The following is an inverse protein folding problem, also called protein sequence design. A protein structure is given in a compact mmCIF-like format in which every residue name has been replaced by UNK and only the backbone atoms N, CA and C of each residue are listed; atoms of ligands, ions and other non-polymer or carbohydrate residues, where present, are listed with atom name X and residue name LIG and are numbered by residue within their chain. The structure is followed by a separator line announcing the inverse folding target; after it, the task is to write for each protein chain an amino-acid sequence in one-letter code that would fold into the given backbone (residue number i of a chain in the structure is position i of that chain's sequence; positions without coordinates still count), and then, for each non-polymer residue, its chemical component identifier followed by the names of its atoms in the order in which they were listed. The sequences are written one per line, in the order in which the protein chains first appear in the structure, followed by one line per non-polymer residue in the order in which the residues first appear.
data_IF_482094185839
#
_entry.id   IF_482094185839
#
_cell.length_a   1.000
_cell.length_b   1.000
_cell.length_c   1.000
_cell.angle_alpha   90.00
_cell.angle_beta   90.00
_cell.angle_gamma   90.00
#
_symmetry.space_group_name_H-M   'P 1'
#
loop_
_entity.id
_entity.type
_entity.pdbx_description
1 polymer ?
#
# COMPACT_ATOMS: atom_id res chain seq x y z
N UNK A 1 13.35 18.46 -3.77
CA UNK A 1 13.71 16.89 -4.08
C UNK A 1 12.61 16.53 -5.27
N UNK A 2 13.07 15.26 -5.80
CA UNK A 2 11.88 14.68 -6.39
C UNK A 2 10.48 13.96 -6.03
N UNK A 3 9.84 14.21 -6.29
CA UNK A 3 7.90 14.64 -5.91
C UNK A 3 7.34 13.68 -6.98
N UNK A 4 7.08 12.27 -6.85
CA UNK A 4 6.01 11.65 -8.07
C UNK A 4 4.42 11.91 -8.73
N UNK A 5 4.73 12.51 -9.93
CA UNK A 5 3.75 12.76 -10.57
C UNK A 5 2.67 11.37 -11.01
N UNK A 6 3.62 10.70 -11.55
CA UNK A 6 3.11 9.65 -11.86
C UNK A 6 3.99 8.23 -11.71
N UNK A 7 3.39 6.79 -10.95
CA UNK A 7 3.96 5.92 -10.80
C UNK A 7 3.13 4.72 -11.38
N UNK A 8 4.59 3.65 -11.72
CA UNK A 8 3.76 2.52 -12.55
C UNK A 8 2.78 1.68 -11.42
N UNK A 9 2.15 1.35 -13.00
CA UNK A 9 0.83 0.48 -11.98
C UNK A 9 1.43 -1.08 -12.68
N UNK A 10 0.65 -1.88 -11.64
CA UNK A 10 0.61 -3.72 -11.93
C UNK A 10 -0.11 -3.68 -13.37
N UNK A 11 0.92 -4.57 -14.09
CA UNK A 11 0.07 -4.99 -15.48
C UNK A 11 -0.58 -6.63 -14.99
N UNK A 12 -1.26 -7.16 -16.01
CA UNK A 12 -2.08 -8.40 -16.14
C UNK A 12 -1.84 -8.37 -17.85
N UNK A 13 -0.68 -8.77 -18.51
CA UNK A 13 -0.58 -9.15 -20.10
C UNK A 13 -0.50 -9.98 -20.39
N UNK A 14 -1.40 -10.65 -21.54
CA UNK A 14 -1.73 -11.56 -22.47
C UNK A 14 -0.95 -12.18 -22.68
N UNK A 15 -0.62 -13.12 -22.59
CA UNK A 15 1.03 -14.10 -22.89
C UNK A 15 0.82 -14.45 -24.71
N UNK A 16 -0.35 -14.49 -25.05
CA UNK A 16 -1.36 -14.33 -26.74
C UNK A 16 -1.34 -12.79 -26.93
N UNK A 17 -0.86 -11.85 -26.58
CA UNK A 17 -1.15 -10.31 -27.04
C UNK A 17 -0.45 -10.29 -28.64
N UNK A 18 -1.50 -9.16 -29.15
CA UNK A 18 -0.72 -8.74 -30.20
C UNK A 18 0.11 -7.78 -30.38
N UNK A 19 -0.28 -7.27 -28.92
CA UNK A 19 0.85 -6.02 -28.49
C UNK A 19 2.40 -6.60 -28.21
N UNK A 20 3.22 -5.93 -28.90
CA UNK A 20 4.84 -5.91 -28.52
C UNK A 20 5.58 -5.34 -27.59
N UNK A 21 4.91 -4.73 -27.05
CA UNK A 21 5.50 -4.11 -25.81
C UNK A 21 4.47 -3.75 -24.94
N UNK A 22 5.26 -3.59 -23.63
CA UNK A 22 4.98 -3.37 -22.47
C UNK A 22 5.29 -1.63 -21.89
N UNK A 23 4.55 -0.80 -21.43
CA UNK A 23 5.22 0.36 -20.90
C UNK A 23 4.76 0.70 -19.26
N UNK A 24 5.68 0.76 -18.61
CA UNK A 24 5.58 0.86 -17.25
C UNK A 24 6.14 2.83 -16.79
N UNK A 25 4.87 3.28 -16.31
CA UNK A 25 5.01 4.75 -16.66
C UNK A 25 5.87 5.03 -15.04
N UNK A 26 6.15 6.46 -15.21
CA UNK A 26 7.38 7.08 -14.12
C UNK A 26 7.65 8.42 -14.48
N UNK A 27 7.25 9.25 -13.51
CA UNK A 27 7.57 10.46 -13.81
C UNK A 27 7.28 11.47 -12.52
N UNK A 28 8.44 11.86 -12.15
CA UNK A 28 8.72 12.93 -11.25
C UNK A 28 9.12 14.28 -11.37
N UNK A 29 8.27 15.37 -10.68
CA UNK A 29 8.43 16.74 -11.13
C UNK A 29 9.74 16.88 -9.98
N UNK A 30 10.86 17.47 -10.77
CA UNK A 30 12.11 17.86 -9.51
C UNK A 30 12.39 19.20 -10.09
N UNK A 31 13.44 19.82 -9.19
CA UNK A 31 14.24 21.00 -9.58
C UNK A 31 15.50 20.83 -8.95
N UNK A 32 16.30 20.31 -9.96
CA UNK A 32 16.63 20.30 -11.09
C UNK A 32 16.19 19.05 -11.86
N UNK A 33 15.88 18.82 -12.83
CA UNK A 33 15.17 17.35 -13.24
C UNK A 33 15.64 16.53 -12.96
N UNK A 34 14.41 15.48 -12.79
CA UNK A 34 14.84 14.10 -12.32
C UNK A 34 15.45 12.87 -13.52
N UNK A 35 17.03 12.31 -13.00
CA UNK A 35 16.93 10.88 -14.01
C UNK A 35 16.41 9.64 -13.30
N UNK A 36 16.47 8.68 -13.80
CA UNK A 36 15.31 7.94 -13.57
C UNK A 36 16.27 6.49 -13.87
N UNK A 37 15.79 5.31 -13.15
CA UNK A 37 16.85 4.13 -12.86
C UNK A 37 15.44 3.37 -12.18
N UNK A 38 15.97 1.88 -13.16
CA UNK A 38 14.53 0.65 -12.37
C UNK A 38 14.87 -0.36 -11.82
N UNK A 39 14.38 -0.79 -11.21
CA UNK A 39 14.54 -2.13 -10.36
C UNK A 39 13.56 -3.28 -10.65
N UNK A 40 14.21 -4.36 -11.49
CA UNK A 40 13.46 -5.49 -11.20
C UNK A 40 13.52 -6.49 -9.94
N UNK A 41 12.23 -7.28 -9.19
CA UNK A 41 13.26 -7.72 -7.66
C UNK A 41 14.00 -7.34 -7.36
N UNK A 42 14.08 -6.43 -7.26
CA UNK A 42 14.91 -5.41 -6.44
C UNK A 42 16.66 -5.43 -6.96
N UNK A 43 16.58 -5.65 -7.62
CA UNK A 43 17.86 -5.90 -8.67
C UNK A 43 17.83 -4.37 -9.77
N UNK A 44 18.81 -3.38 -9.96
CA UNK A 44 18.61 -2.57 -10.97
C UNK A 44 19.45 -3.16 -12.28
N UNK A 45 18.21 -2.69 -13.16
CA UNK A 45 18.43 -3.06 -14.50
C UNK A 45 19.41 -2.10 -14.77
N UNK A 46 19.72 -2.87 -16.00
CA UNK A 46 20.57 -2.37 -17.56
C UNK A 46 19.67 -1.68 -18.53
N UNK A 47 20.09 -0.72 -18.40
CA UNK A 47 18.70 0.13 -19.74
C UNK A 47 19.09 0.52 -20.64
N UNK A 48 20.37 -0.30 -21.40
CA UNK A 48 21.33 0.15 -22.68
C UNK A 48 20.86 0.43 -23.76
N UNK A 49 20.83 1.37 -24.64
CA UNK A 49 20.51 1.81 -26.06
C UNK A 49 19.74 0.49 -26.88
N UNK A 50 19.34 0.27 -27.40
CA UNK A 50 18.95 -0.93 -28.40
C UNK A 50 18.59 -2.22 -27.63
N UNK A 51 18.91 -2.52 -26.19
CA UNK A 51 18.45 -3.56 -25.65
C UNK A 51 16.71 -3.66 -25.64
N UNK A 52 16.39 -4.80 -25.08
CA UNK A 52 14.68 -5.11 -25.03
C UNK A 52 13.84 -4.28 -24.00
N UNK A 53 14.71 -4.14 -23.05
CA UNK A 53 14.41 -3.06 -22.01
C UNK A 53 15.12 -1.37 -22.53
N UNK A 54 13.97 -0.67 -22.64
CA UNK A 54 14.47 0.92 -22.64
C UNK A 54 13.95 1.84 -21.62
N UNK A 55 14.74 2.45 -21.48
CA UNK A 55 13.96 4.08 -21.32
C UNK A 55 13.44 5.36 -22.01
N UNK A 56 12.22 5.61 -22.15
CA UNK A 56 11.59 6.56 -22.75
C UNK A 56 11.42 7.80 -21.32
N UNK A 57 12.15 8.96 -21.49
CA UNK A 57 11.30 9.69 -20.35
C UNK A 57 12.27 8.74 -19.28
N UNK A 58 11.24 8.72 -18.09
CA UNK A 58 11.13 8.34 -17.15
C UNK A 58 10.11 6.71 -17.05
N UNK A 59 10.10 6.42 -18.15
CA UNK A 59 8.91 4.77 -18.32
C UNK A 59 10.01 4.19 -18.95
N UNK A 60 9.32 2.94 -18.53
CA UNK A 60 10.10 1.44 -18.81
C UNK A 60 9.57 1.32 -19.78
N UNK A 61 9.69 0.93 -20.66
CA UNK A 61 9.32 0.16 -22.12
C UNK A 61 10.07 -1.51 -22.55
N UNK A 62 9.43 -2.10 -22.49
CA UNK A 62 10.01 -3.57 -22.50
C UNK A 62 9.41 -4.40 -23.74
N UNK A 63 10.35 -4.68 -24.67
CA UNK A 63 9.80 -4.86 -25.95
C UNK A 63 10.07 -6.68 -25.81
N UNK A 64 8.69 -6.86 -26.84
CA UNK A 64 8.32 -8.16 -27.06
C UNK A 64 8.40 -9.01 -25.65
N UNK A 65 7.67 -8.76 -24.61
CA UNK A 65 7.83 -9.24 -23.04
C UNK A 65 7.46 -10.33 -23.28
N UNK A 66 7.96 -11.54 -22.38
CA UNK A 66 7.79 -12.93 -22.13
C UNK A 66 7.58 -13.27 -20.43
N UNK A 67 6.89 -14.08 -20.45
CA UNK A 67 6.45 -14.70 -18.66
C UNK A 67 7.88 -14.71 -18.08
N UNK A 68 8.56 -16.04 -18.61
CA UNK A 68 9.77 -16.03 -18.40
C UNK A 68 11.29 -15.47 -17.76
N UNK A 69 11.51 -14.20 -18.76
CA UNK A 69 11.98 -13.02 -18.54
C UNK A 69 11.59 -11.69 -18.17
N UNK A 70 10.41 -11.58 -18.01
CA UNK A 70 9.64 -10.34 -17.33
C UNK A 70 9.12 -10.21 -16.65
N UNK A 71 8.36 -11.50 -15.76
CA UNK A 71 7.13 -11.52 -14.52
C UNK A 71 8.13 -11.44 -13.72
N UNK A 72 7.55 -10.01 -13.01
CA UNK A 72 8.20 -9.78 -11.45
C UNK A 72 7.74 -8.51 -11.05
N UNK A 73 8.55 -8.22 -10.21
CA UNK A 73 8.21 -6.77 -9.61
C UNK A 73 8.71 -5.56 -9.91
N UNK A 74 8.34 -4.15 -10.24
CA UNK A 74 9.10 -3.33 -10.58
C UNK A 74 9.35 -1.89 -10.25
N UNK A 75 10.14 -1.44 -10.19
CA UNK A 75 10.16 -0.37 -9.06
C UNK A 75 11.10 0.36 -9.50
N UNK A 76 10.58 2.15 -9.92
CA UNK A 76 11.41 3.13 -10.07
C UNK A 76 11.98 3.70 -9.33
N UNK A 77 13.14 4.36 -9.38
CA UNK A 77 13.76 5.36 -9.14
C UNK A 77 14.06 6.52 -9.51
N UNK A 78 13.60 7.83 -8.82
CA UNK A 78 14.21 8.97 -9.67
C UNK A 78 14.77 9.99 -8.38
N UNK A 79 15.65 10.23 -9.14
CA UNK A 79 17.19 11.24 -8.37
C UNK A 79 17.24 12.73 -9.13
N UNK A 80 17.43 13.67 -8.08
CA UNK A 80 18.42 14.65 -8.53
C UNK A 80 19.42 14.78 -7.70
N UNK A 81 20.09 16.16 -7.39
CA UNK A 81 21.23 16.51 -6.78
C UNK A 81 20.85 16.53 -5.28
N UNK A 82 19.21 16.60 -5.15
CA UNK A 82 18.61 16.60 -3.76
C UNK A 82 18.92 15.20 -2.77
N UNK A 83 18.46 14.27 -3.68
CA UNK A 83 18.40 13.15 -2.98
C UNK A 83 17.68 12.33 -4.29
N UNK A 84 17.30 11.11 -3.79
CA UNK A 84 16.57 9.59 -4.57
C UNK A 84 15.51 9.29 -3.60
N UNK A 85 13.98 9.19 -4.51
CA UNK A 85 12.92 8.43 -4.06
C UNK A 85 12.26 7.53 -4.89
N UNK A 86 12.37 5.94 -4.20
CA UNK A 86 11.55 5.04 -4.79
C UNK A 86 9.83 4.87 -5.08
N UNK A 87 9.61 4.84 -6.17
CA UNK A 87 8.03 3.92 -6.26
C UNK A 87 6.93 3.45 -6.01
N UNK A 88 6.40 3.29 -5.60
CA UNK A 88 5.74 1.90 -5.16
C UNK A 88 5.97 0.87 -5.83
N UNK A 89 5.80 -0.22 -5.82
CA UNK A 89 6.33 -1.49 -6.53
C UNK A 89 5.03 -1.75 -7.76
N UNK A 90 5.56 -2.31 -9.01
CA UNK A 90 4.29 -2.52 -10.03
C UNK A 90 4.47 -4.14 -10.49
N UNK A 91 4.17 -5.04 -10.08
CA UNK A 91 3.69 -6.38 -10.53
C UNK A 91 3.37 -6.47 -11.71
N UNK A 92 3.90 -7.16 -12.89
CA UNK A 92 3.89 -7.51 -13.87
C UNK A 92 4.10 -8.77 -13.85
N UNK A 93 2.18 -9.50 -14.49
CA UNK A 93 1.94 -10.86 -14.57
C UNK A 93 1.42 -11.37 -16.08
N UNK A 94 1.56 -12.26 -16.71
CA UNK A 94 1.33 -12.84 -17.57
C UNK A 94 -0.36 -13.87 -17.68
N UNK A 95 -1.27 -13.15 -18.57
CA UNK A 95 -2.36 -13.91 -17.86
C UNK A 95 -2.32 -15.43 -19.20
N UNK A 96 -3.02 -16.40 -19.05
CA UNK A 96 -2.77 -17.62 -19.64
C UNK A 96 -4.48 -18.46 -19.74
N UNK A 97 -4.45 -19.17 -20.81
CA UNK A 97 -5.21 -20.46 -20.80
C UNK A 97 -4.82 -21.58 -21.39
N UNK A 98 -4.64 -22.46 -20.95
CA UNK A 98 -4.04 -23.87 -22.31
C UNK A 98 -5.28 -24.30 -22.97
N UNK A 99 -5.02 -24.91 -23.49
CA UNK A 99 -6.06 -26.26 -24.22
C UNK A 99 -6.18 -27.63 -23.36
N UNK A 100 -7.85 -27.68 -23.17
CA UNK A 100 -7.92 -28.62 -22.28
C UNK A 100 -7.03 -29.88 -22.66
N UNK A 101 -7.25 -31.03 -21.72
CA UNK A 101 -5.74 -32.59 -22.66
C UNK A 101 -6.82 -32.87 -23.30
N UNK A 102 -6.38 -33.72 -24.22
CA UNK A 102 -6.69 -34.17 -25.81
C UNK A 102 -7.07 -35.69 -25.29
N UNK A 103 -6.77 -36.18 -24.70
CA UNK A 103 -7.43 -37.69 -23.70
C UNK A 103 -9.08 -37.71 -23.87
N UNK A 104 -9.60 -38.70 -23.95
CA UNK A 104 -10.79 -38.91 -23.76
C UNK A 104 -11.08 -39.60 -22.38
N UNK A 105 -11.98 -38.81 -21.85
CA UNK A 105 -12.72 -38.55 -20.27
C UNK A 105 -13.85 -40.09 -20.33
N UNK A 106 -13.16 -40.73 -18.80
CA UNK A 106 -13.81 -41.71 -18.67
C UNK A 106 -15.33 -40.79 -18.56
N UNK A 107 -16.45 -42.51 -18.94
CA UNK A 107 -18.11 -42.11 -19.07
C UNK A 107 -17.88 -41.97 -17.06
N UNK A 108 -18.88 -41.51 -16.60
CA UNK A 108 -19.41 -41.01 -15.27
C UNK A 108 -20.79 -41.70 -15.08
N UNK A 109 -20.65 -42.42 -14.36
CA UNK A 109 -22.28 -43.41 -13.26
C UNK A 109 -22.89 -43.21 -12.49
N UNK A 110 -23.85 -43.06 -12.13
CA UNK A 110 -24.22 -43.05 -10.97
C UNK A 110 -25.83 -43.64 -11.46
N UNK A 111 -26.73 -43.77 -10.34
CA UNK A 111 -28.52 -44.00 -10.41
C UNK A 111 -28.94 -42.94 -10.66
N UNK A 112 -29.68 -43.30 -11.72
CA UNK A 112 -30.73 -42.17 -11.64
C UNK A 112 -31.66 -42.00 -10.19
N UNK A 113 -31.81 -41.05 -10.30
CA UNK A 113 -32.35 -40.88 -8.91
C UNK A 113 -31.57 -39.99 -7.69
N UNK A 114 -30.38 -40.37 -8.19
CA UNK A 114 -28.81 -40.16 -7.51
C UNK A 114 -28.07 -38.49 -7.84
N UNK A 115 -28.08 -37.88 -6.95
CA UNK A 115 -27.09 -36.71 -7.51
C UNK A 115 -26.15 -37.24 -7.89
N UNK A 116 -24.81 -36.33 -8.90
CA UNK A 116 -23.74 -36.80 -9.58
C UNK A 116 -22.42 -35.41 -9.98
N UNK A 117 -21.80 -35.63 -9.38
CA UNK A 117 -20.64 -34.15 -10.21
C UNK A 117 -19.79 -34.71 -11.34
N UNK A 118 -20.13 -34.19 -12.05
CA UNK A 118 -18.94 -34.00 -13.40
C UNK A 118 -17.71 -33.17 -13.10
N UNK A 119 -16.32 -33.93 -13.19
CA UNK A 119 -14.98 -33.16 -13.04
C UNK A 119 -14.87 -32.28 -14.34
N UNK A 120 -14.34 -30.89 -14.08
CA UNK A 120 -14.82 -30.19 -15.23
C UNK A 120 -12.39 -30.42 -15.30
N UNK A 121 -11.68 -30.15 -14.47
CA UNK A 121 -10.28 -30.22 -14.80
C UNK A 121 -10.07 -29.52 -15.86
N UNK A 122 -10.21 -28.44 -15.47
CA UNK A 122 -9.53 -27.17 -16.64
C UNK A 122 -8.17 -27.43 -16.77
N UNK A 123 -7.33 -26.83 -17.44
CA UNK A 123 -6.00 -26.48 -18.34
C UNK A 123 -5.32 -25.55 -17.00
N UNK A 124 -4.19 -25.50 -17.40
CA UNK A 124 -3.21 -24.52 -16.11
C UNK A 124 -4.15 -23.09 -16.61
N UNK A 125 -4.11 -22.06 -16.63
CA UNK A 125 -4.60 -20.68 -16.30
C UNK A 125 -4.07 -20.15 -15.33
N UNK A 126 -4.08 -18.84 -15.35
CA UNK A 126 -3.95 -17.79 -14.86
C UNK A 126 -5.10 -16.18 -15.26
N UNK A 127 -5.31 -15.04 -14.91
CA UNK A 127 -6.27 -15.38 -13.34
C UNK A 127 -7.27 -16.57 -13.97
N UNK A 128 -8.41 -16.20 -12.78
CA UNK A 128 -9.51 -17.72 -12.29
C UNK A 128 -10.24 -17.20 -13.96
N UNK A 129 -10.87 -18.37 -13.96
CA UNK A 129 -11.64 -18.62 -15.26
C UNK A 129 -13.23 -18.29 -14.66
N UNK A 130 -14.41 -18.37 -15.60
CA UNK A 130 -15.37 -18.57 -15.75
C UNK A 130 -15.68 -19.92 -16.45
N UNK A 131 -16.59 -20.69 -15.83
CA UNK A 131 -17.15 -22.19 -16.03
C UNK A 131 -18.93 -21.85 -16.91
N UNK A 132 -19.21 -22.87 -17.85
CA UNK A 132 -20.70 -23.43 -18.18
C UNK A 132 -20.11 -24.96 -19.05
N UNK A 133 -21.20 -25.42 -18.74
CA UNK A 133 -21.15 -26.70 -19.22
C UNK A 133 -22.44 -27.29 -20.32
N UNK A 134 -21.97 -27.61 -21.45
CA UNK A 134 -22.83 -28.18 -22.40
C UNK A 134 -23.27 -29.68 -22.83
N UNK A 135 -24.71 -29.75 -22.92
CA UNK A 135 -25.01 -31.05 -22.62
C UNK A 135 -25.30 -31.31 -24.34
N UNK A 136 -24.74 -32.41 -24.91
CA UNK A 136 -24.64 -32.72 -26.48
C UNK A 136 -24.08 -31.55 -27.19
N UNK A 137 -24.56 -30.75 -27.66
CA UNK A 137 -24.50 -29.82 -28.93
C UNK A 137 -24.02 -28.34 -28.47
N UNK A 138 -23.31 -27.22 -29.38
CA UNK A 138 -23.34 -26.35 -29.08
C UNK A 138 -24.91 -25.58 -29.90
N UNK A 139 -25.05 -24.22 -29.05
CA UNK A 139 -25.23 -24.46 -27.78
C UNK A 139 -26.18 -24.36 -26.77
N UNK A 140 -26.40 -25.71 -26.44
CA UNK A 140 -27.14 -25.96 -25.51
C UNK A 140 -26.63 -26.00 -24.44
N UNK A 141 -26.69 -24.86 -23.70
CA UNK A 141 -26.03 -24.72 -22.03
C UNK A 141 -27.02 -25.19 -20.95
N UNK A 142 -26.36 -26.00 -20.09
CA UNK A 142 -26.77 -26.26 -18.84
C UNK A 142 -27.37 -25.10 -17.98
N UNK A 143 -28.80 -25.22 -17.69
CA UNK A 143 -29.00 -23.93 -16.78
C UNK A 143 -28.81 -23.61 -15.56
N UNK A 144 -29.08 -22.16 -14.74
CA UNK A 144 -28.69 -22.83 -13.30
C UNK A 144 -30.49 -22.79 -13.11
N UNK A 145 -30.63 -23.83 -12.36
CA UNK A 145 -31.76 -23.79 -12.19
C UNK A 145 -32.94 -25.20 -11.16
N UNK A 146 -31.36 -24.77 -10.05
CA UNK A 146 -31.90 -25.14 -8.85
C UNK A 146 -31.70 -26.65 -8.72
N UNK A 147 -31.58 -27.62 -9.46
CA UNK A 147 -31.19 -29.04 -9.45
C UNK A 147 -29.68 -29.04 -10.34
N UNK A 148 -29.32 -27.88 -10.97
CA UNK A 148 -27.77 -27.88 -11.75
C UNK A 148 -27.01 -26.78 -11.51
N UNK A 149 -26.03 -26.91 -10.80
CA UNK A 149 -25.14 -26.15 -10.57
C UNK A 149 -23.53 -26.11 -10.87
N UNK A 150 -22.80 -25.23 -11.38
CA UNK A 150 -21.53 -25.02 -11.59
C UNK A 150 -21.06 -24.20 -10.57
N UNK A 151 -19.70 -24.97 -10.31
CA UNK A 151 -19.17 -24.33 -9.37
C UNK A 151 -18.06 -23.30 -10.23
N UNK A 152 -17.93 -21.69 -9.68
CA UNK A 152 -17.05 -20.89 -10.53
C UNK A 152 -15.45 -21.10 -9.58
N UNK A 153 -15.84 -22.08 -8.82
CA UNK A 153 -14.27 -22.14 -7.84
C UNK A 153 -13.51 -23.29 -8.70
N UNK A 154 -14.39 -24.20 -8.73
CA UNK A 154 -13.67 -25.57 -9.58
C UNK A 154 -13.85 -26.29 -10.52
N UNK A 155 -14.82 -25.02 -11.62
CA UNK A 155 -15.88 -25.63 -12.51
C UNK A 155 -16.82 -26.57 -12.77
N UNK A 156 -16.83 -27.69 -11.91
CA UNK A 156 -17.24 -29.03 -11.63
C UNK A 156 -19.17 -28.37 -11.76
N UNK A 157 -19.92 -29.65 -12.13
CA UNK A 157 -21.58 -29.81 -12.34
C UNK A 157 -21.82 -30.44 -11.55
N UNK A 158 -22.52 -29.85 -10.67
CA UNK A 158 -23.35 -31.05 -9.86
C UNK A 158 -24.74 -30.54 -10.65
N UNK A 159 -25.30 -32.68 -10.31
CA UNK A 159 -26.51 -32.18 -10.59
C UNK A 159 -27.37 -33.28 -9.18
N UNK A 160 -27.94 -31.98 -8.14
CA UNK A 160 -28.82 -32.60 -7.08
C UNK A 160 -29.47 -33.88 -7.39
N UNK A 161 -30.30 -34.95 -8.43
CA UNK A 161 -31.32 -35.60 -8.51
C UNK A 161 -31.38 -35.41 -9.86
N UNK A 162 -30.50 -36.94 -10.61
CA UNK A 162 -30.71 -36.48 -12.13
C UNK A 162 -31.53 -37.56 -12.46
N UNK A 163 -32.29 -37.13 -13.45
CA UNK A 163 -33.08 -38.34 -14.52
C UNK A 163 -33.39 -38.42 -15.85
N UNK A 164 -33.80 -39.26 -16.63
CA UNK A 164 -33.75 -39.54 -18.29
C UNK A 164 -33.16 -38.00 -18.76
N UNK A 165 -33.52 -37.11 -18.53
CA UNK A 165 -33.15 -36.05 -19.51
C UNK A 165 -31.80 -35.88 -19.35
N UNK A 166 -31.14 -36.01 -18.24
CA UNK A 166 -29.78 -35.82 -18.06
C UNK A 166 -28.29 -36.62 -18.71
N UNK A 167 -29.05 -38.02 -19.33
CA UNK A 167 -28.30 -39.05 -20.15
C UNK A 167 -27.78 -38.32 -21.79
N UNK A 168 -26.46 -38.10 -21.75
CA UNK A 168 -25.45 -37.65 -23.23
C UNK A 168 -24.96 -37.50 -22.56
N UNK A 169 -23.52 -36.51 -23.56
CA UNK A 169 -22.30 -35.93 -23.40
C UNK A 169 -22.33 -34.83 -23.09
N UNK A 170 -21.57 -34.41 -22.13
CA UNK A 170 -20.76 -33.25 -21.43
C UNK A 170 -19.77 -32.64 -21.97
N UNK A 171 -19.58 -31.78 -22.16
CA UNK A 171 -18.73 -30.78 -22.00
C UNK A 171 -17.96 -29.37 -21.32
N UNK A 172 -17.18 -29.44 -20.69
CA UNK A 172 -16.88 -27.73 -19.52
C UNK A 172 -16.40 -27.09 -20.37
N UNK A 173 -16.78 -25.94 -20.44
CA UNK A 173 -16.39 -24.63 -20.89
C UNK A 173 -15.77 -23.89 -19.78
N UNK A 174 -14.41 -23.60 -20.19
CA UNK A 174 -13.71 -22.54 -19.37
C UNK A 174 -13.37 -21.57 -20.38
N UNK A 175 -14.00 -20.30 -20.04
CA UNK A 175 -13.87 -18.58 -20.22
C UNK A 175 -12.78 -17.76 -19.44
N UNK A 176 -11.87 -17.41 -20.49
CA UNK A 176 -10.76 -16.58 -19.38
C UNK A 176 -10.99 -15.00 -20.02
N UNK A 177 -11.29 -14.41 -18.64
CA UNK A 177 -11.68 -12.60 -19.26
C UNK A 177 -10.52 -11.77 -19.00
N UNK A 178 -9.53 -11.94 -20.04
CA UNK A 178 -8.11 -11.07 -19.79
C UNK A 178 -9.05 -9.51 -20.40
N UNK A 179 -8.01 -8.40 -19.89
CA UNK A 179 -8.77 -7.45 -20.35
C UNK A 179 -8.66 -7.15 -21.94
N UNK A 180 -9.97 -6.86 -22.63
CA UNK A 180 -9.89 -6.62 -23.74
C UNK A 180 -10.25 -7.75 -25.17
N UNK A 181 -10.28 -8.64 -24.46
CA UNK A 181 -9.81 -10.27 -25.12
C UNK A 181 -10.34 -11.26 -24.26
N UNK A 182 -11.52 -12.27 -25.07
CA UNK A 182 -11.94 -13.45 -24.02
C UNK A 182 -11.60 -14.47 -24.58
N UNK A 183 -11.01 -15.75 -24.09
CA UNK A 183 -10.85 -16.53 -24.82
C UNK A 183 -12.01 -17.75 -24.45
N UNK A 184 -11.93 -18.93 -25.13
CA UNK A 184 -12.94 -19.89 -24.67
C UNK A 184 -11.99 -20.81 -24.66
N UNK A 185 -11.98 -22.09 -23.99
CA UNK A 185 -11.69 -23.79 -24.35
C UNK A 185 -12.79 -24.47 -24.05
N UNK A 186 -13.11 -25.91 -24.69
CA UNK A 186 -13.94 -26.84 -24.26
C UNK A 186 -13.22 -28.17 -23.80
N UNK A 187 -13.44 -29.06 -23.23
CA UNK A 187 -13.14 -30.19 -22.48
C UNK A 187 -13.37 -31.10 -23.74
N UNK A 188 -13.11 -32.35 -23.44
CA UNK A 188 -13.58 -33.27 -24.25
C UNK A 188 -14.61 -33.89 -23.74
N UNK A 189 -16.04 -34.30 -24.68
CA UNK A 189 -17.48 -35.19 -23.92
C UNK A 189 -17.00 -36.10 -22.70
N UNK A 190 -17.46 -36.31 -21.28
CA UNK A 190 -17.93 -37.44 -20.45
C UNK A 190 -19.53 -37.79 -21.10
N UNK A 191 -19.44 -38.71 -21.15
CA UNK A 191 -20.71 -39.54 -20.97
C UNK A 191 -21.48 -39.46 -19.54
N UNK A 192 -22.62 -39.35 -19.69
CA UNK A 192 -23.46 -39.78 -18.38
C UNK A 192 -24.08 -40.96 -18.44
N UNK A 193 -23.70 -41.83 -17.47
CA UNK A 193 -24.61 -42.99 -17.90
C UNK A 193 -25.65 -43.17 -16.47
N UNK A 194 -26.81 -43.44 -16.72
CA UNK A 194 -27.75 -43.54 -15.26
C UNK A 194 -27.96 -45.10 -15.16
N UNK A 195 -27.74 -45.91 -14.40
CA UNK A 195 -28.28 -46.71 -14.05
C UNK A 195 -29.67 -46.98 -13.67
N UNK A 196 -30.48 -48.32 -13.68
CA UNK A 196 -31.75 -48.21 -12.85
C UNK A 196 -31.89 -47.47 -11.79
N UNK A 197 -33.02 -47.21 -11.81
CA UNK A 197 -33.88 -45.67 -11.10
C UNK A 197 -33.80 -46.34 -9.05
N UNK A 198 -33.83 -45.72 -8.77
CA UNK A 198 -33.59 -45.90 -7.49
C UNK A 198 -34.93 -44.94 -6.71
N UNK A 199 -35.82 -45.81 -6.32
CA UNK A 199 -37.04 -44.24 -5.98
C UNK A 199 -37.37 -44.05 -4.95
N UNK A 200 -35.95 -44.34 -3.84
CA UNK A 200 -36.08 -43.97 -2.18
C UNK A 200 -35.62 -42.60 -2.81
N UNK A 201 -36.30 -41.93 -1.52
CA UNK A 201 -36.00 -40.59 -1.07
C UNK A 201 -34.71 -40.75 -0.12
N UNK A 202 -33.88 -39.17 -0.76
CA UNK A 202 -32.60 -38.46 0.40
C UNK A 202 -32.53 -38.04 0.93
N UNK A 203 -32.19 -37.87 2.09
CA UNK A 203 -31.69 -36.66 2.99
C UNK A 203 -30.67 -35.70 2.16
N UNK A 204 -30.71 -34.39 2.50
CA UNK A 204 -29.47 -33.88 1.40
C UNK A 204 -28.13 -33.84 2.39
N UNK A 205 -27.66 -34.49 1.07
CA UNK A 205 -25.78 -34.27 1.08
C UNK A 205 -25.36 -33.27 0.94
N UNK A 206 -24.72 -32.07 1.42
CA UNK A 206 -23.80 -31.05 0.38
C UNK A 206 -22.48 -31.22 0.13
N UNK A 207 -22.62 -31.15 -1.23
CA UNK A 207 -21.52 -32.02 -1.78
C UNK A 207 -20.19 -30.49 -2.46
N UNK A 208 -20.97 -29.23 -2.47
CA UNK A 208 -20.39 -28.22 -3.15
C UNK A 208 -20.22 -27.50 -1.81
N UNK A 209 -19.49 -26.86 -0.98
CA UNK A 209 -19.29 -26.05 -0.28
C UNK A 209 -18.06 -24.68 -0.27
N UNK A 210 -18.20 -24.02 0.48
CA UNK A 210 -17.10 -22.49 0.79
C UNK A 210 -16.03 -23.46 2.21
N UNK A 211 -14.49 -22.73 1.93
CA UNK A 211 -13.78 -23.47 2.53
C UNK A 211 -14.05 -23.27 4.09
N UNK A 212 -13.73 -23.84 5.02
CA UNK A 212 -13.76 -23.23 6.68
C UNK A 212 -13.40 -21.71 6.72
N UNK A 213 -12.70 -21.10 6.20
CA UNK A 213 -11.99 -19.77 6.55
C UNK A 213 -12.09 -19.17 4.62
N UNK A 214 -12.41 -17.86 4.39
CA UNK A 214 -12.52 -17.22 3.70
C UNK A 214 -11.85 -15.75 3.77
N UNK A 215 -10.53 -15.80 3.18
CA UNK A 215 -9.93 -14.27 3.71
C UNK A 215 -10.65 -13.05 2.24
N UNK A 216 -10.66 -12.23 2.72
CA UNK A 216 -11.26 -11.38 1.65
C UNK A 216 -10.78 -9.78 2.15
N UNK A 217 -10.33 -8.85 1.33
CA UNK A 217 -9.79 -7.64 1.13
C UNK A 217 -10.98 -6.51 1.74
N UNK A 218 -11.18 -5.61 2.30
CA UNK A 218 -12.24 -4.61 2.27
C UNK A 218 -12.89 -4.10 0.79
N UNK A 219 -14.22 -4.02 0.39
CA UNK A 219 -14.20 -3.59 -0.99
C UNK A 219 -13.94 -4.66 -2.23
N UNK A 220 -13.82 -6.16 -1.51
CA UNK A 220 -13.69 -7.28 -2.34
C UNK A 220 -15.08 -7.34 -2.49
N UNK A 221 -15.39 -8.16 -3.71
CA UNK A 221 -16.50 -9.22 -3.95
C UNK A 221 -16.38 -10.62 -3.00
N UNK A 222 -16.99 -11.02 -2.57
CA UNK A 222 -16.71 -12.29 -1.77
C UNK A 222 -18.40 -13.05 -2.73
N UNK A 223 -17.57 -14.71 -2.79
CA UNK A 223 -18.90 -15.08 -3.37
C UNK A 223 -18.67 -16.33 -2.70
N UNK A 224 -19.61 -16.95 -1.83
CA UNK A 224 -19.73 -18.43 -0.89
C UNK A 224 -20.79 -19.05 -1.71
N UNK A 225 -20.17 -20.78 -2.08
CA UNK A 225 -20.83 -21.59 -2.78
C UNK A 225 -21.42 -22.37 -1.90
N UNK A 226 -22.75 -23.55 -2.27
CA UNK A 226 -23.11 -24.58 -1.05
C UNK A 226 -24.21 -25.37 -2.17
N UNK A 227 -23.96 -26.62 -2.17
CA UNK A 227 -24.94 -27.05 -3.17
C UNK A 227 -25.15 -28.06 -2.48
N UNK A 228 -26.12 -29.09 -2.68
CA UNK A 228 -26.58 -30.29 -1.79
C UNK A 228 -27.18 -31.69 -2.97
N UNK A 229 -26.89 -32.76 -2.97
CA UNK A 229 -27.35 -33.84 -3.33
C UNK A 229 -28.74 -34.15 -2.56
N UNK A 230 -29.90 -34.30 -3.18
CA UNK A 230 -30.90 -34.98 -2.55
C UNK A 230 -32.02 -35.15 -3.14
N UNK A 231 -32.94 -36.08 -2.52
CA UNK A 231 -34.46 -36.40 -3.28
C UNK A 231 -35.09 -36.26 -1.97
N UNK A 232 -36.39 -35.42 -2.34
CA UNK A 232 -36.51 -34.58 -3.28
C UNK A 232 -35.00 -33.77 -3.22
N UNK A 233 -35.22 -32.65 -4.59
CA UNK A 233 -33.99 -31.73 -4.65
C UNK A 233 -33.96 -30.45 -3.46
N UNK A 234 -32.95 -30.17 -2.37
CA UNK A 234 -33.03 -29.73 -1.33
C UNK A 234 -33.23 -28.07 -1.62
N UNK A 235 -33.35 -27.51 -0.43
CA UNK A 235 -33.59 -26.00 -0.77
C UNK A 235 -32.21 -25.81 0.46
N UNK A 236 -31.64 -24.43 -0.39
CA UNK A 236 -29.97 -24.03 0.36
C UNK A 236 -31.15 -22.25 1.09
N UNK A 237 -30.23 -22.65 1.80
CA UNK A 237 -30.88 -21.09 3.00
C UNK A 237 -29.28 -20.72 3.69
N UNK A 238 -28.93 -18.99 3.64
CA UNK A 238 -28.29 -18.95 4.22
C UNK A 238 -28.49 -18.05 5.51
N UNK A 239 -27.43 -17.80 6.51
CA UNK A 239 -27.37 -17.09 7.68
C UNK A 239 -26.34 -16.49 8.35
N UNK A 240 -25.75 -15.51 8.53
CA UNK A 240 -24.49 -15.37 9.21
C UNK A 240 -25.05 -15.69 11.00
N UNK A 241 -24.61 -16.62 11.69
CA UNK A 241 -24.60 -17.15 13.04
C UNK A 241 -24.55 -16.17 13.80
N UNK A 242 -23.79 -15.53 13.84
CA UNK A 242 -23.18 -13.81 14.44
C UNK A 242 -24.07 -12.76 14.44
N UNK A 243 -24.63 -12.50 13.55
CA UNK A 243 -25.62 -11.38 13.02
C UNK A 243 -26.64 -11.81 12.42
N UNK A 244 -26.59 -10.87 11.48
CA UNK A 244 -27.83 -11.39 10.46
C UNK A 244 -27.38 -10.43 8.70
N UNK A 245 -28.01 -11.23 8.27
CA UNK A 245 -27.47 -10.77 6.40
C UNK A 245 -27.96 -9.79 6.11
N UNK A 246 -27.39 -8.91 4.96
CA UNK A 246 -28.16 -7.76 4.46
C UNK A 246 -29.43 -7.52 3.77
N UNK A 247 -30.86 -7.91 3.86
CA UNK A 247 -31.89 -7.88 3.12
C UNK A 247 -31.12 -8.08 1.70
N UNK A 248 -30.94 -7.07 1.05
CA UNK A 248 -30.09 -7.33 -0.21
C UNK A 248 -29.56 -8.38 -0.92
N UNK A 249 -29.00 -9.24 0.34
CA UNK A 249 -28.37 -10.19 -0.46
C UNK A 249 -29.16 -11.22 -0.72
N UNK A 250 -29.26 -12.57 -2.07
CA UNK A 250 -29.55 -13.22 -2.29
C UNK A 250 -29.67 -14.35 -1.17
N UNK A 251 -30.80 -14.87 -0.32
CA UNK A 251 -30.17 -15.90 0.54
C UNK A 251 -30.88 -17.61 -0.03
N UNK A 252 -31.43 -17.41 -0.77
CA UNK A 252 -31.99 -19.10 -1.14
C UNK A 252 -31.35 -19.00 -2.01
N UNK A 253 -30.56 -18.38 -2.91
CA UNK A 253 -29.34 -19.27 -3.94
C UNK A 253 -28.57 -20.38 -3.75
N UNK A 254 -27.70 -20.88 -4.10
CA UNK A 254 -26.51 -22.03 -4.03
C UNK A 254 -25.33 -20.91 -3.94
N UNK A 255 -25.26 -19.75 -4.02
CA UNK A 255 -24.13 -18.54 -3.57
C UNK A 255 -24.81 -17.55 -3.01
N UNK A 256 -23.75 -17.27 -1.97
CA UNK A 256 -23.90 -16.02 -1.08
C UNK A 256 -23.33 -15.25 -1.85
N UNK A 257 -23.52 -14.28 -2.71
CA UNK A 257 -22.64 -12.71 -2.90
C UNK A 257 -22.65 -11.58 -2.36
N UNK A 258 -21.59 -11.63 -1.61
CA UNK A 258 -21.42 -9.80 -0.57
C UNK A 258 -20.40 -9.01 -1.97
N UNK A 259 -21.13 -7.77 -2.61
CA UNK A 259 -20.54 -6.67 -3.42
C UNK A 259 -19.86 -6.74 -3.00
N UNK A 260 -19.84 -6.19 -1.82
CA UNK A 260 -18.44 -5.05 -0.98
C UNK A 260 -18.22 -5.39 -0.02
N UNK A 261 -17.10 -6.05 0.70
CA UNK A 261 -17.13 -6.35 2.00
C UNK A 261 -16.30 -5.35 2.92
N UNK A 262 -16.95 -5.35 4.22
CA UNK A 262 -16.82 -4.40 5.01
C UNK A 262 -16.03 -5.32 6.39
N UNK A 263 -15.47 -4.63 7.23
CA UNK A 263 -15.16 -5.32 8.38
C UNK A 263 -16.77 -5.99 9.31
N UNK A 264 -17.50 -5.29 8.85
CA UNK A 264 -18.56 -5.55 9.23
C UNK A 264 -19.30 -7.10 9.38
N UNK A 265 -18.81 -7.20 8.10
CA UNK A 265 -19.54 -8.97 7.41
C UNK A 265 -18.56 -9.69 7.68
N UNK A 266 -17.58 -9.52 8.49
CA UNK A 266 -16.67 -10.58 9.19
C UNK A 266 -17.50 -11.35 10.02
N UNK A 267 -17.54 -12.70 10.10
CA UNK A 267 -18.37 -13.72 10.76
C UNK A 267 -18.18 -15.17 10.34
N UNK A 268 -19.28 -15.78 10.96
CA UNK A 268 -19.66 -17.45 10.80
C UNK A 268 -20.27 -17.38 9.91
N UNK A 269 -20.43 -17.88 8.83
CA UNK A 269 -21.72 -18.46 7.50
C UNK A 269 -22.40 -19.46 8.16
N UNK A 270 -23.27 -19.84 7.89
CA UNK A 270 -23.67 -20.68 7.46
C UNK A 270 -24.92 -21.08 6.57
N UNK A 271 -24.28 -22.05 5.39
CA UNK A 271 -25.58 -22.82 4.51
C UNK A 271 -25.83 -24.28 5.40
N UNK A 272 -27.49 -23.82 5.21
CA UNK A 272 -28.34 -24.94 5.23
C UNK A 272 -29.29 -25.67 3.92
N UNK A 273 -29.17 -26.79 3.80
CA UNK A 273 -29.81 -27.57 3.19
C UNK A 273 -30.78 -28.61 3.69
N UNK A 274 -31.83 -28.27 2.82
CA UNK A 274 -33.10 -29.18 3.64
C UNK A 274 -33.76 -29.69 2.57
N UNK A 275 -34.39 -30.45 2.96
CA UNK A 275 -35.83 -31.53 2.27
C UNK A 275 -36.32 -32.09 3.26
N UNK A 276 -37.31 -32.89 2.39
CA UNK A 276 -38.53 -33.71 3.36
C UNK A 276 -37.75 -35.03 3.88
N UNK A 277 -36.55 -35.27 3.86
CA UNK A 277 -35.75 -36.12 4.45
C UNK A 277 -34.93 -35.82 5.68
N UNK A 278 -34.48 -34.76 5.75
CA UNK A 278 -33.75 -34.09 6.79
C UNK A 278 -33.13 -32.73 6.21
N UNK A 279 -31.97 -32.63 6.83
CA UNK A 279 -30.92 -31.13 7.08
C UNK A 279 -29.53 -31.50 6.92
N UNK A 280 -28.80 -31.04 6.42
CA UNK A 280 -27.66 -30.78 6.10
C UNK A 280 -26.82 -29.00 6.42
N UNK A 281 -25.72 -29.24 7.04
CA UNK A 281 -25.51 -27.83 7.26
C UNK A 281 -24.01 -27.81 7.37
N UNK A 282 -23.69 -26.78 6.62
CA UNK A 282 -22.23 -26.57 6.82
C UNK A 282 -21.78 -24.60 7.23
N UNK A 283 -20.48 -24.77 8.17
CA UNK A 283 -20.47 -23.56 8.39
C UNK A 283 -18.66 -22.87 8.35
N UNK A 284 -18.22 -21.73 7.72
CA UNK A 284 -16.94 -21.54 7.63
C UNK A 284 -16.77 -19.72 8.11
N UNK A 285 -15.96 -19.31 8.07
CA UNK A 285 -15.73 -18.03 8.78
C UNK A 285 -15.25 -16.67 7.62
N UNK A 286 -15.80 -16.02 7.30
CA UNK A 286 -15.48 -14.52 6.33
C UNK A 286 -14.25 -14.16 7.43
N UNK A 287 -13.26 -13.80 7.20
CA UNK A 287 -12.32 -13.07 7.82
C UNK A 287 -11.98 -11.82 6.52
N UNK A 288 -11.76 -10.55 7.66
CA UNK A 288 -11.72 -9.23 6.40
C UNK A 288 -10.61 -8.96 7.33
N UNK A 289 -9.96 -8.59 5.96
CA UNK A 289 -8.29 -8.09 5.81
C UNK A 289 -8.48 -6.66 5.27
N UNK A 290 -7.46 -5.43 4.96
CA UNK A 290 -7.37 -4.22 4.88
C UNK A 290 -6.06 -4.09 3.94
N UNK A 291 -5.50 -3.60 2.95
CA UNK A 291 -4.23 -2.97 2.65
C UNK A 291 -3.90 -1.99 3.64
N UNK A 292 -2.38 -1.41 3.50
CA UNK A 292 -1.45 -0.59 4.32
C UNK A 292 -2.96 0.65 3.99
N UNK A 293 -2.98 1.90 4.75
CA UNK A 293 -3.39 2.67 4.29
C UNK A 293 -2.95 4.05 5.34
N UNK A 294 -2.62 5.11 4.82
CA UNK A 294 -1.71 6.07 5.70
C UNK A 294 -2.54 6.81 6.80
N UNK A 295 -2.34 7.12 7.96
CA UNK A 295 -2.93 7.70 8.83
C UNK A 295 -2.52 8.65 8.89
N UNK A 296 -0.63 9.16 9.30
CA UNK A 296 0.21 9.94 9.71
C UNK A 296 1.24 9.85 8.47
N UNK A 297 1.65 10.76 7.59
CA UNK A 297 2.89 10.93 6.74
C UNK A 297 4.06 12.09 7.49
N UNK A 298 5.04 11.97 6.80
CA UNK A 298 6.13 12.73 7.02
C UNK A 298 5.89 14.17 5.79
N UNK A 299 6.52 15.05 6.18
CA UNK A 299 6.54 15.93 5.29
C UNK A 299 7.47 16.89 4.24
N UNK A 300 7.81 17.69 4.16
CA UNK A 300 9.11 18.24 3.55
C UNK A 300 9.38 19.61 4.85
N UNK A 301 10.50 19.27 5.31
CA UNK A 301 10.68 20.17 6.18
C UNK A 301 12.70 20.80 6.17
N UNK A 302 12.43 22.09 6.68
CA UNK A 302 13.68 22.73 7.09
C UNK A 302 13.89 22.89 8.08
N UNK A 303 14.96 22.43 8.55
CA UNK A 303 15.44 22.63 10.09
C UNK A 303 16.97 22.94 10.37
N UNK A 304 17.36 23.24 11.25
CA UNK A 304 18.51 24.38 11.72
C UNK A 304 19.88 23.38 11.63
N UNK A 305 21.16 23.74 11.50
CA UNK A 305 22.32 22.57 11.79
C UNK A 305 22.56 22.77 13.47
N UNK A 306 22.70 21.48 13.93
CA UNK A 306 22.61 21.42 15.58
C UNK A 306 21.30 20.82 15.85
N UNK A 307 20.20 21.24 15.62
CA UNK A 307 18.59 21.40 15.84
C UNK A 307 18.55 19.61 15.81
N UNK A 308 17.35 19.31 16.53
CA UNK A 308 16.80 17.30 17.14
C UNK A 308 15.67 18.02 15.72
N UNK A 309 15.21 17.04 15.50
CA UNK A 309 14.09 16.50 14.61
C UNK A 309 13.38 14.99 14.66
N UNK A 310 12.39 15.33 14.97
CA UNK A 310 11.64 13.74 15.43
C UNK A 310 10.43 13.98 13.88
N UNK A 311 10.75 12.78 13.02
CA UNK A 311 9.40 12.18 12.17
C UNK A 311 8.89 10.99 12.82
N UNK A 312 7.18 11.17 12.31
CA UNK A 312 6.61 10.18 12.64
C UNK A 312 5.66 9.52 11.44
N UNK A 313 5.56 8.13 11.33
CA UNK A 313 4.71 8.11 10.19
C UNK A 313 3.69 6.60 10.98
N UNK A 314 2.36 7.04 10.35
CA UNK A 314 1.12 5.98 11.08
C UNK A 314 0.75 5.38 10.30
N UNK A 315 0.14 4.07 9.46
CA UNK A 315 -0.55 3.25 9.19
C UNK A 315 -1.62 2.37 9.87
N UNK A 316 -2.69 2.23 8.93
CA UNK A 316 -3.59 1.16 9.61
C UNK A 316 -3.53 0.51 8.19
N UNK A 317 -4.00 -1.16 8.34
CA UNK A 317 -4.06 -2.25 7.70
C UNK A 317 -4.86 -3.13 8.31
N UNK A 318 -5.23 -4.29 7.78
CA UNK A 318 -4.88 -5.56 8.92
C UNK A 318 -5.00 -7.21 7.72
N UNK A 319 -3.72 -7.64 8.16
CA UNK A 319 -2.68 -7.46 9.36
C UNK A 319 -1.75 -6.21 9.73
N UNK A 320 -2.13 -5.36 10.78
CA UNK A 320 -0.98 -4.31 11.05
C UNK A 320 0.22 -4.01 10.58
N UNK A 321 0.27 -3.41 10.19
CA UNK A 321 1.51 -2.56 8.85
C UNK A 321 2.65 -2.62 9.59
N UNK A 322 4.64 -3.08 9.14
CA UNK A 322 5.18 -2.64 9.88
C UNK A 322 5.75 -1.38 9.12
N UNK A 323 6.37 -0.39 9.90
CA UNK A 323 6.72 0.33 8.99
C UNK A 323 8.05 0.67 9.15
N UNK A 324 8.85 0.83 8.07
CA UNK A 324 10.26 0.57 8.18
C UNK A 324 10.98 2.33 7.12
N UNK A 325 12.38 2.62 6.94
CA UNK A 325 12.59 3.69 6.72
C UNK A 325 13.69 3.61 5.42
N UNK A 326 13.68 4.75 4.59
CA UNK A 326 14.49 4.50 3.29
C UNK A 326 15.12 6.64 3.64
N UNK A 327 16.46 6.05 3.33
CA UNK A 327 17.17 7.38 2.89
C UNK A 327 17.94 7.27 1.50
N UNK A 328 17.26 8.46 0.82
CA UNK A 328 17.59 8.44 -1.09
C UNK A 328 17.46 7.10 -1.68
N UNK A 329 16.30 5.79 -1.02
CA UNK A 329 16.31 5.21 -1.49
C UNK A 329 16.94 3.51 -1.46
N UNK A 330 17.88 3.62 0.01
CA UNK A 330 18.37 2.91 0.30
C UNK A 330 17.67 2.64 1.93
N UNK A 331 17.76 1.54 2.18
CA UNK A 331 17.25 1.00 3.48
C UNK A 331 17.96 1.90 5.15
N UNK A 332 17.42 2.70 5.73
CA UNK A 332 18.42 3.20 6.87
C UNK A 332 18.17 3.00 8.28
N UNK A 333 18.75 2.22 8.80
CA UNK A 333 19.33 1.59 10.14
C UNK A 333 19.56 2.60 11.08
N UNK A 334 19.78 2.32 12.49
CA UNK A 334 20.17 3.24 13.59
C UNK A 334 21.32 3.31 13.28
N UNK A 335 21.80 4.70 13.59
CA UNK A 335 23.25 5.19 13.85
C UNK A 335 23.11 6.05 14.85
N UNK A 336 24.72 6.72 14.87
CA UNK A 336 24.79 7.26 16.14
C UNK A 336 23.97 8.79 16.66
N UNK A 337 24.03 8.95 15.75
CA UNK A 337 22.47 10.54 16.14
C UNK A 337 21.22 10.00 15.26
N UNK A 338 21.25 9.27 14.48
CA UNK A 338 20.14 8.90 13.79
C UNK A 338 19.44 7.23 14.27
N UNK A 339 17.80 7.71 15.11
CA UNK A 339 17.57 6.48 15.87
C UNK A 339 16.50 6.48 14.93
N UNK A 340 16.78 4.94 14.48
CA UNK A 340 15.40 4.33 13.38
C UNK A 340 14.52 3.14 14.20
N UNK A 341 12.97 3.64 14.61
CA UNK A 341 12.47 2.71 15.25
C UNK A 341 11.02 2.92 14.24
N UNK A 342 10.40 1.47 14.36
CA UNK A 342 8.99 1.46 13.64
C UNK A 342 8.06 2.54 13.80
N UNK A 343 7.90 3.46 12.81
CA UNK A 343 7.04 4.36 12.77
C UNK A 343 7.65 6.08 13.20
N UNK A 344 8.70 5.75 13.81
CA UNK A 344 9.75 6.73 14.48
C UNK A 344 11.12 6.91 13.47
N UNK A 345 11.40 8.05 13.29
CA UNK A 345 12.82 9.02 12.80
C UNK A 345 13.22 10.16 13.51
N UNK A 346 14.32 9.94 14.20
CA UNK A 346 14.52 10.69 15.59
C UNK A 346 16.07 10.85 14.70
N UNK A 347 16.71 12.23 14.54
CA UNK A 347 17.59 12.70 14.45
C UNK A 347 18.10 13.74 15.50
N UNK A 348 19.24 13.67 16.10
CA UNK A 348 20.14 14.50 17.23
C UNK A 348 21.02 15.45 16.78
N UNK A 349 21.08 16.53 17.07
CA UNK A 349 22.02 17.34 16.25
C UNK A 349 22.37 17.36 14.87
N UNK A 350 21.45 17.75 14.18
CA UNK A 350 21.20 17.62 12.41
C UNK A 350 22.99 18.25 12.40
N UNK A 351 23.40 17.68 10.70
CA UNK A 351 24.20 18.09 10.64
C UNK A 351 23.79 18.16 8.85
N UNK A 352 24.58 19.04 7.85
CA UNK A 352 24.06 19.39 6.39
C UNK A 352 24.57 18.44 5.43
N UNK A 353 25.27 16.78 6.32
CA UNK A 353 24.97 15.74 5.40
C UNK A 353 23.80 14.91 5.84
N UNK A 354 23.04 15.41 6.34
CA UNK A 354 21.51 14.61 6.87
C UNK A 354 20.79 14.72 6.12
N UNK A 355 21.05 16.06 5.12
CA UNK A 355 19.76 16.46 4.10
C UNK A 355 19.71 15.67 2.80
N UNK A 356 18.36 15.20 2.82
CA UNK A 356 18.42 14.24 1.74
C UNK A 356 16.52 14.29 1.67
N UNK A 357 16.64 12.95 0.59
CA UNK A 357 14.87 12.35 0.35
C UNK A 357 14.98 11.20 1.61
N UNK A 358 13.87 11.18 2.36
CA UNK A 358 13.79 10.10 3.38
C UNK A 358 12.22 9.64 2.59
N UNK A 359 12.08 8.55 2.71
CA UNK A 359 10.44 8.16 3.19
C UNK A 359 10.39 7.07 4.31
N UNK A 360 9.30 6.85 4.46
CA UNK A 360 9.08 5.80 5.34
C UNK A 360 7.97 4.22 4.64
N UNK A 361 7.96 3.66 4.83
CA UNK A 361 6.99 2.30 4.19
C UNK A 361 6.89 1.65 5.04
N UNK A 362 5.30 1.44 4.43
CA UNK A 362 4.12 0.42 5.49
C UNK A 362 4.00 -0.62 4.55
N UNK A 363 4.04 -1.70 4.88
CA UNK A 363 3.81 -3.15 4.42
C UNK A 363 3.04 -3.80 5.38
N UNK A 364 2.26 -4.35 4.45
CA UNK A 364 1.85 -5.51 5.18
C UNK A 364 1.46 -6.69 3.83
N UNK A 365 0.95 -7.90 4.37
CA UNK A 365 1.05 -9.28 3.35
C UNK A 365 -0.35 -8.75 2.21
N UNK A 366 -0.93 -7.72 2.31
CA UNK A 366 -1.56 -6.88 1.34
C UNK A 366 -1.14 -6.21 0.11
N UNK A 367 -0.05 -5.23 0.84
CA UNK A 367 0.01 -4.58 -0.33
C UNK A 367 1.98 -3.43 0.54
N UNK A 368 1.89 -2.58 -0.71
CA UNK A 368 3.11 -2.28 0.56
C UNK A 368 2.97 -0.38 -0.47
N UNK A 369 2.69 0.77 0.51
CA UNK A 369 2.91 1.71 0.79
C UNK A 369 3.67 2.72 1.12
N UNK A 370 3.75 3.88 0.19
CA UNK A 370 5.10 5.06 0.21
C UNK A 370 4.45 5.79 0.61
N UNK A 371 5.74 6.92 1.39
CA UNK A 371 5.17 8.37 1.79
C UNK A 371 6.84 8.95 1.81
N UNK A 372 6.99 9.75 1.26
CA UNK A 372 8.32 10.58 0.81
C UNK A 372 8.34 12.14 1.60
N UNK A 373 9.34 12.90 1.63
CA UNK A 373 9.46 13.79 2.72
C UNK A 373 11.08 14.23 2.06
N UNK A 374 11.49 15.60 2.01
CA UNK A 374 12.66 16.75 1.86
C UNK A 374 13.43 16.66 3.25
N UNK A 375 14.36 16.43 3.37
CA UNK A 375 15.08 17.06 4.87
C UNK A 375 15.96 17.95 4.28
N UNK A 376 16.20 19.59 4.58
CA UNK A 376 17.31 20.46 4.47
C UNK A 376 17.41 20.80 5.70
N UNK A 377 18.59 20.25 5.75
CA UNK A 377 19.19 21.29 7.05
C UNK A 377 19.99 22.56 6.71
N UNK A 378 20.08 23.50 7.32
CA UNK A 378 20.39 24.82 7.30
C UNK A 378 21.61 24.80 7.72
N UNK A 379 22.44 25.96 7.50
CA UNK A 379 23.34 26.87 8.21
C UNK A 379 23.47 28.11 7.76
N UNK A 380 23.14 28.58 8.90
CA UNK A 380 22.95 30.32 8.92
C UNK A 380 23.90 30.96 9.28
N UNK A 381 24.69 32.35 8.75
CA UNK A 381 25.60 33.11 9.46
C UNK A 381 24.41 34.06 9.84
N UNK A 382 24.93 34.57 11.78
CA UNK A 382 24.16 35.41 12.27
C UNK A 382 23.89 36.75 11.47
N UNK A 383 22.05 37.42 11.43
CA UNK A 383 21.23 37.83 11.31
C UNK A 383 20.50 39.05 12.02
N UNK A 384 20.73 40.24 12.06
CA UNK A 384 19.88 41.13 12.88
C UNK A 384 18.96 41.57 12.18
N UNK A 385 18.86 41.69 11.28
CA UNK A 385 17.60 42.22 10.74
C UNK A 385 15.97 42.18 10.83
N UNK A 386 15.77 40.96 11.44
CA UNK A 386 14.39 41.07 11.76
C UNK A 386 14.77 40.99 13.34
N UNK A 387 15.68 40.83 14.35
CA UNK A 387 15.59 40.95 15.47
C UNK A 387 16.93 42.05 16.79
N UNK A 388 16.91 43.09 15.87
CA UNK A 388 18.12 43.79 15.94
C UNK A 388 18.33 44.49 17.46
N UNK A 389 19.36 44.98 18.10
CA UNK A 389 19.28 45.28 19.15
C UNK A 389 18.90 46.70 19.35
N UNK A 390 17.66 46.96 20.51
CA UNK A 390 17.17 47.81 20.41
C UNK A 390 17.85 49.16 20.47
N UNK A 391 17.69 50.28 19.34
CA UNK A 391 18.29 51.56 19.03
C UNK A 391 18.89 52.06 19.94
N UNK A 392 17.28 52.87 20.88
CA UNK A 392 17.69 53.61 21.79
C UNK A 392 17.12 52.95 23.47
N UNK A 393 17.86 52.96 23.96
CA UNK A 393 17.88 52.13 25.32
C UNK A 393 17.44 52.58 26.68
N UNK A 394 16.26 53.36 26.77
CA UNK A 394 16.08 54.04 28.46
C UNK A 394 16.47 53.51 29.98
N UNK A 395 17.25 54.17 30.33
CA UNK A 395 17.64 53.47 31.80
C UNK A 395 17.05 54.27 33.11
N UNK A 396 16.88 54.52 33.87
CA UNK A 396 16.60 54.65 35.27
C UNK A 396 17.45 54.29 36.25
N UNK A 397 18.58 55.76 36.41
CA UNK A 397 19.94 55.70 37.72
C UNK A 397 18.90 54.95 38.45
N UNK A 398 19.99 53.78 39.24
CA UNK A 398 20.11 52.91 40.33
C UNK A 398 19.08 51.88 39.58
N UNK A 399 18.85 51.46 38.26
CA UNK A 399 17.64 50.47 38.19
C UNK A 399 18.62 49.51 37.73
N UNK A 400 17.48 48.16 36.98
CA UNK A 400 18.43 46.95 36.44
C UNK A 400 18.04 47.51 35.13
N UNK A 401 18.37 47.11 34.13
CA UNK A 401 18.12 46.69 32.69
C UNK A 401 18.77 45.19 31.95
N UNK A 402 17.77 44.71 30.86
CA UNK A 402 18.29 43.81 30.56
C UNK A 402 17.85 44.22 29.19
N UNK A 403 19.10 44.00 28.14
CA UNK A 403 19.24 43.93 26.49
C UNK A 403 19.14 42.68 26.10
N UNK A 404 18.47 42.04 25.28
CA UNK A 404 18.47 40.64 24.66
C UNK A 404 19.01 41.14 23.52
N UNK A 405 19.70 40.20 23.06
CA UNK A 405 20.79 39.90 21.36
C UNK A 405 20.29 38.69 21.24
N UNK A 406 19.32 38.23 20.29
CA UNK A 406 18.51 37.21 19.88
C UNK A 406 18.99 37.11 17.99
N UNK A 407 20.11 37.44 17.34
CA UNK A 407 19.72 37.15 16.00
C UNK A 407 19.40 35.55 15.59
N UNK A 408 19.02 35.57 14.50
CA UNK A 408 18.84 34.31 13.38
C UNK A 408 20.67 34.18 13.55
N UNK A 409 20.62 32.98 13.54
CA UNK A 409 21.86 32.38 13.63
C UNK A 409 21.27 30.36 13.41
N UNK A 410 22.34 29.78 12.75
CA UNK A 410 22.21 28.34 12.49
C UNK A 410 23.76 27.85 12.57
N UNK A 411 24.55 27.12 13.25
CA UNK A 411 24.10 26.88 14.16
C UNK A 411 24.01 28.59 15.51
N UNK A 412 23.55 28.08 16.86
CA UNK A 412 23.16 29.34 17.43
C UNK A 412 24.65 29.94 17.61
N UNK A 413 24.48 31.25 17.65
CA UNK A 413 25.79 31.86 17.73
C UNK A 413 26.38 32.18 19.03
N UNK A 414 27.39 32.55 18.96
CA UNK A 414 28.51 32.95 20.40
C UNK A 414 28.61 34.49 19.80
N UNK A 415 27.75 35.02 21.86
CA UNK A 415 27.74 36.25 21.94
C UNK A 415 28.43 37.10 23.04
N UNK A 416 28.94 38.49 22.37
CA UNK A 416 29.71 39.00 23.26
C UNK A 416 28.92 40.32 23.11
N UNK A 417 29.26 40.99 24.15
CA UNK A 417 28.93 42.37 24.47
C UNK A 417 29.97 43.21 24.70
N UNK A 418 30.15 44.95 24.43
CA UNK A 418 30.91 45.55 24.31
C UNK A 418 30.25 47.33 24.76
N UNK A 419 31.09 48.09 25.29
CA UNK A 419 30.91 49.09 25.68
C UNK A 419 31.88 50.39 25.29
N UNK A 420 31.64 50.53 23.95
CA UNK A 420 32.46 51.38 23.30
C UNK A 420 33.18 50.04 22.80
N UNK A 421 34.52 50.47 22.87
CA UNK A 421 35.83 49.23 22.89
C UNK A 421 36.15 48.50 23.62
N UNK A 422 35.14 48.57 24.88
CA UNK A 422 35.32 47.56 26.02
C UNK A 422 34.40 46.33 25.63
N UNK A 423 35.28 45.07 25.92
CA UNK A 423 34.40 44.02 25.95
C UNK A 423 33.94 43.78 27.26
N UNK A 424 32.68 43.18 27.11
CA UNK A 424 32.27 43.38 28.98
C UNK A 424 32.52 41.79 28.72
N UNK A 425 32.85 41.67 30.47
CA UNK A 425 32.50 40.10 30.89
C UNK A 425 31.76 40.61 32.71
N UNK A 426 31.52 39.11 32.95
CA UNK A 426 30.41 38.72 34.19
C UNK A 426 30.81 39.94 35.57
N UNK A 427 30.60 40.62 36.16
CA UNK A 427 30.84 41.20 37.39
C UNK A 427 29.56 41.20 38.11
N UNK A 428 29.49 42.40 39.48
CA UNK A 428 28.53 42.15 40.38
C UNK A 428 27.46 43.26 39.73
N UNK A 429 27.81 44.02 38.83
CA UNK A 429 26.76 44.81 38.85
C UNK A 429 26.78 44.41 36.67
N UNK A 430 27.14 44.07 36.12
CA UNK A 430 27.27 43.61 34.57
C UNK A 430 27.22 41.87 34.37
N UNK A 431 25.90 41.18 33.84
CA UNK A 431 26.62 39.83 33.33
C UNK A 431 25.44 40.00 32.13
N UNK A 432 26.35 38.75 31.45
CA UNK A 432 25.86 38.41 29.95
C UNK A 432 25.47 36.73 30.46
N UNK A 433 24.04 36.68 30.20
CA UNK A 433 23.57 35.33 30.56
C UNK A 433 24.04 34.46 29.47
N UNK A 434 23.65 33.19 29.41
CA UNK A 434 23.74 31.77 28.34
C UNK A 434 22.91 32.05 26.74
N UNK A 435 22.04 32.89 27.02
CA UNK A 435 21.06 33.40 25.85
C UNK A 435 21.72 34.60 25.31
N UNK A 436 23.16 34.99 26.21
CA UNK A 436 23.40 36.10 24.92
C UNK A 436 22.69 38.03 25.59
N UNK A 437 22.03 37.57 26.51
CA UNK A 437 21.11 39.21 27.04
C UNK A 437 22.81 39.78 28.19
N UNK A 438 22.35 40.89 27.75
CA UNK A 438 23.08 41.61 28.93
C UNK A 438 22.56 42.43 30.03
N UNK A 439 22.72 42.52 31.26
CA UNK A 439 21.74 42.71 32.54
C UNK A 439 22.59 43.74 33.02
N UNK A 440 22.66 45.47 32.99
CA UNK A 440 23.37 45.73 33.88
C UNK A 440 22.44 46.21 35.08
N UNK A 441 23.07 46.13 36.65
CA UNK A 441 22.22 46.52 37.66
C UNK A 441 22.67 47.86 38.32
N UNK A 442 22.41 48.41 38.87
CA UNK A 442 23.10 49.77 40.08
C UNK A 442 23.22 50.66 39.01
N UNK A 443 22.44 51.11 37.95
CA UNK A 443 22.41 52.31 36.57
C UNK A 443 23.18 53.55 37.29
N UNK A 444 24.37 53.70 36.65
CA UNK A 444 24.42 55.10 36.52
C UNK A 444 24.79 55.68 35.96
N UNK A 445 24.83 57.46 35.86
CA UNK A 445 25.45 57.40 34.70
C UNK A 445 26.69 57.19 33.57
N UNK A 446 27.43 56.96 34.65
CA UNK A 446 29.00 56.61 33.48
C UNK A 446 28.22 55.05 32.80
N UNK A 447 27.36 54.69 33.22
CA UNK A 447 26.78 53.37 31.71
C UNK A 447 26.33 53.82 30.76
N UNK A 448 26.16 55.07 30.50
CA UNK A 448 25.55 55.53 29.31
C UNK A 448 26.65 55.58 28.43
N UNK A 449 26.24 55.02 27.06
CA UNK A 449 27.05 54.69 25.91
C UNK A 449 26.72 54.19 24.51
N UNK A 450 27.45 53.98 23.96
CA UNK A 450 27.54 52.97 22.85
C UNK A 450 27.61 51.09 22.95
N UNK A 451 26.62 50.50 22.98
CA UNK A 451 26.39 48.93 23.48
C UNK A 451 26.66 47.77 21.95
N UNK A 452 27.12 47.64 21.60
CA UNK A 452 27.41 46.34 20.53
C UNK A 452 27.30 44.79 20.95
N UNK A 453 26.70 44.01 20.63
CA UNK A 453 26.37 43.09 20.20
C UNK A 453 26.85 42.39 19.48
N UNK A 454 27.47 41.18 19.64
CA UNK A 454 28.92 40.85 18.47
C UNK A 454 28.63 39.01 18.54
N UNK A 455 27.88 38.45 17.31
CA UNK A 455 27.63 37.47 17.16
C UNK A 455 28.01 36.83 15.85
N UNK A 456 28.76 35.37 16.62
CA UNK A 456 29.39 34.50 15.55
C UNK A 456 29.19 32.96 15.70
N UNK A 457 29.48 32.47 14.50
CA UNK A 457 28.77 31.32 14.32
C UNK A 457 30.30 30.74 13.06
N UNK A 458 30.38 29.48 12.66
CA UNK A 458 31.21 29.12 11.45
C UNK A 458 30.51 29.64 10.41
N UNK A 459 29.71 30.19 10.04
CA UNK A 459 29.51 30.79 9.09
C UNK A 459 29.48 32.56 8.47
N UNK A 460 29.37 32.90 9.79
CA UNK A 460 30.36 34.62 9.75
C UNK A 460 30.10 35.16 11.21
N UNK A 461 30.23 36.36 11.00
CA UNK A 461 29.91 37.43 12.03
C UNK A 461 29.11 38.28 11.47
N UNK A 462 28.31 39.01 13.09
CA UNK A 462 27.28 39.88 12.49
C UNK A 462 27.35 40.52 14.35
N UNK A 463 26.77 41.97 14.19
CA UNK A 463 26.70 43.35 15.11
C UNK A 463 25.39 43.92 15.02
N UNK A 464 25.37 44.23 16.21
CA UNK A 464 24.26 45.31 16.23
C UNK A 464 24.20 46.18 17.62
N UNK A 465 24.12 47.01 17.50
CA UNK A 465 23.98 48.58 18.51
C UNK A 465 23.23 49.08 18.89
N UNK A 466 23.16 49.53 20.33
CA UNK A 466 22.01 49.74 20.72
C UNK A 466 23.11 51.21 21.83
N UNK A 467 21.99 52.36 21.45
CA UNK A 467 22.41 53.56 22.90
C UNK A 467 21.73 53.38 23.85
N UNK A 468 22.90 53.49 25.22
CA UNK A 468 22.00 53.61 26.53
C UNK A 468 21.67 55.02 26.82
N UNK A 469 20.64 55.48 27.75
CA UNK A 469 20.62 56.70 27.97
C UNK A 469 20.07 56.47 29.40
N UNK A 470 20.30 57.03 30.14
CA UNK A 470 20.21 57.48 31.51
C UNK A 470 19.49 58.64 32.55
N UNK A 471 18.29 58.33 32.81
CA UNK A 471 17.61 59.46 33.50
C UNK A 471 17.47 59.55 35.16
N UNK A 472 17.21 60.30 35.19
CA UNK A 472 16.85 60.72 36.95
C UNK A 472 18.17 61.69 37.17
#
# INVERSE_FOLDING_TARGET
GPVFEEQPVGLLFPEESAEDQVTLACRARASPPATYRWKMNGTEMNLEPGSRHQLMGGNLVIMSPTKAQDAGVYQCLASNPVGTVVSKEAVLRFGFLQEFSKEERDPVKTHEGWGVMLPCNPPAHYPGLSYRWLLNEFPNFIPTDGRHFVSQTTGNLYIARTNASDLGNYSCLATSHLDFSTKSVFSKFAQLNLAAEDPRLFAPSIKARFPPETYALVGQQVTLECFAFGNPVPRIKWRKVDGSLSPQWGTAEPTLQIPSVSFEDEGTYECEAENSKGRDTVQGRIIVQAQPEWLKVISDTEADIGSNLRWGCAAAGKPRPMVRWLRNGEPLASQNRVEVLAGDLRFSKLNLEDSGMYQCVAENKHGTIYASAELAVQALAPDFRQNPVRRLIPAARGGEISIPCQPRAAPKATILWSKGTEILGNSTRVTVTLDGTLIIRNISRSDEGKYTCFAENFMGKANSTGILSVRG
#
